data_IF_218265798549
#
_entry.id   IF_218265798549
#
_cell.length_a   1.000
_cell.length_b   1.000
_cell.length_c   1.000
_cell.angle_alpha   90.00
_cell.angle_beta   90.00
_cell.angle_gamma   90.00
#
_symmetry.space_group_name_H-M   'P 1'
#
loop_
_entity.id
_entity.type
_entity.pdbx_description
1 polymer ?
#
# COMPACT_ATOMS: atom_id res chain seq x y z
N UNK A 1 11.64 72.67 -2.01
CA UNK A 1 12.04 71.44 -1.72
C UNK A 1 10.86 70.13 -1.75
N UNK A 2 11.31 69.25 -2.81
CA UNK A 2 10.96 68.05 -3.25
C UNK A 2 10.98 66.90 -2.68
N UNK A 3 9.87 66.78 -1.67
CA UNK A 3 10.29 65.14 -1.05
C UNK A 3 9.61 64.32 -1.84
N UNK A 4 11.11 63.12 -2.00
CA UNK A 4 11.03 62.17 -2.67
C UNK A 4 10.31 61.42 -1.48
N UNK A 5 9.15 60.86 -1.69
CA UNK A 5 8.57 59.25 -0.74
C UNK A 5 9.34 57.75 -1.76
N UNK A 6 10.33 57.67 -0.65
CA UNK A 6 10.95 56.09 -0.94
C UNK A 6 9.99 55.02 -1.10
N UNK A 7 9.30 54.55 -1.71
CA UNK A 7 8.55 53.17 -1.25
C UNK A 7 9.43 52.01 -1.57
N UNK A 8 9.52 51.28 -0.25
CA UNK A 8 9.82 50.38 0.55
C UNK A 8 9.26 49.11 -0.08
N UNK A 9 9.13 48.30 -1.61
CA UNK A 9 7.90 47.53 -1.51
C UNK A 9 8.86 45.57 -0.70
N UNK A 10 8.58 45.64 0.02
CA UNK A 10 8.50 44.43 0.91
C UNK A 10 8.02 43.36 0.21
N UNK A 11 9.31 42.43 -0.26
CA UNK A 11 8.78 41.48 -1.30
C UNK A 11 8.46 40.30 -0.37
N UNK A 12 7.85 39.58 -0.07
CA UNK A 12 7.54 38.45 0.69
C UNK A 12 7.54 37.05 0.13
N UNK A 13 8.76 36.80 0.05
CA UNK A 13 9.18 35.13 -0.45
C UNK A 13 8.29 34.23 0.40
N UNK A 14 7.15 33.84 0.00
CA UNK A 14 6.87 32.12 0.53
C UNK A 14 7.71 31.32 0.70
N UNK A 15 8.17 30.80 0.99
CA UNK A 15 8.99 29.75 1.12
C UNK A 15 8.07 28.79 1.53
N UNK A 16 7.48 28.17 0.19
CA UNK A 16 7.28 26.94 0.37
C UNK A 16 7.50 25.66 0.87
N UNK A 17 7.31 25.07 2.37
CA UNK A 17 7.82 23.98 2.78
C UNK A 17 7.37 22.95 2.04
N UNK A 18 7.86 22.44 1.06
CA UNK A 18 7.43 20.90 0.99
C UNK A 18 8.02 20.06 1.97
N UNK A 19 7.56 19.15 2.87
CA UNK A 19 7.95 18.16 3.40
C UNK A 19 8.48 17.32 3.00
N UNK A 20 9.96 16.98 3.16
CA UNK A 20 10.62 15.97 2.17
C UNK A 20 9.96 14.80 2.02
N UNK A 21 9.87 13.92 1.16
CA UNK A 21 8.90 12.67 1.39
C UNK A 21 10.03 11.95 2.37
N UNK A 22 9.49 10.75 3.53
CA UNK A 22 10.40 10.35 4.17
C UNK A 22 10.68 8.76 3.36
N UNK A 23 11.86 8.69 3.83
CA UNK A 23 12.97 7.69 2.97
C UNK A 23 12.41 6.87 3.78
N UNK A 24 11.88 5.26 3.58
CA UNK A 24 11.00 4.39 4.44
C UNK A 24 11.31 3.04 3.57
N UNK A 25 11.29 2.37 4.29
CA UNK A 25 11.50 1.16 3.91
C UNK A 25 10.42 -0.09 2.93
N UNK A 26 10.64 -0.35 1.61
CA UNK A 26 9.68 -1.02 0.73
C UNK A 26 10.03 -2.22 0.22
N UNK A 27 8.48 -2.98 0.49
CA UNK A 27 8.55 -4.28 -0.10
C UNK A 27 9.22 -4.93 -0.92
N UNK A 28 9.77 -6.10 -1.50
CA UNK A 28 9.70 -6.99 -2.39
C UNK A 28 8.52 -7.50 -2.42
N UNK A 29 8.45 -8.58 -3.65
CA UNK A 29 7.59 -10.00 -3.92
C UNK A 29 8.10 -11.09 -3.58
N UNK A 30 7.38 -12.11 -3.02
CA UNK A 30 8.00 -13.12 -2.18
C UNK A 30 8.07 -13.80 -3.38
N UNK A 31 9.29 -14.74 -3.85
CA UNK A 31 9.36 -15.36 -5.02
C UNK A 31 9.92 -16.51 -4.85
N UNK A 32 9.25 -17.47 -3.80
CA UNK A 32 9.43 -18.93 -3.34
C UNK A 32 11.58 -18.96 -2.85
N UNK A 33 11.75 -18.05 -2.23
CA UNK A 33 13.11 -18.30 -1.55
C UNK A 33 12.89 -18.84 -0.50
N UNK A 34 13.95 -19.30 -0.13
CA UNK A 34 14.36 -20.15 1.20
C UNK A 34 14.41 -18.57 2.33
N UNK A 35 13.48 -18.78 3.37
CA UNK A 35 13.34 -17.60 4.35
C UNK A 35 13.13 -18.75 5.64
N UNK A 36 13.05 -19.83 5.65
CA UNK A 36 13.33 -20.36 7.21
C UNK A 36 14.15 -19.34 8.00
N UNK A 37 13.48 -19.68 9.44
CA UNK A 37 14.11 -18.41 10.53
C UNK A 37 13.75 -16.92 10.37
N UNK A 38 12.99 -16.31 9.51
CA UNK A 38 12.35 -15.47 9.22
C UNK A 38 10.93 -15.17 9.57
N UNK A 39 10.07 -14.35 9.78
CA UNK A 39 8.61 -14.04 10.56
C UNK A 39 7.75 -13.81 9.20
N UNK A 40 6.51 -14.07 10.11
CA UNK A 40 5.99 -13.44 8.97
C UNK A 40 4.59 -12.91 9.81
N UNK A 41 3.86 -11.77 9.00
CA UNK A 41 2.78 -11.13 9.63
C UNK A 41 1.07 -11.00 9.26
N UNK A 42 0.33 -10.65 9.17
CA UNK A 42 -0.47 -10.41 8.18
C UNK A 42 -0.08 -8.50 7.42
N UNK A 43 -0.82 -8.92 6.25
CA UNK A 43 -0.23 -7.63 5.60
C UNK A 43 -1.90 -6.42 5.55
N UNK A 44 -1.79 -5.40 6.78
CA UNK A 44 -3.12 -4.39 6.63
C UNK A 44 -3.23 -4.11 5.41
N UNK A 45 -4.39 -3.79 4.98
CA UNK A 45 -4.53 -2.88 3.90
C UNK A 45 -5.62 -1.55 4.42
N UNK A 46 -4.70 -0.71 5.12
CA UNK A 46 -4.69 0.74 5.43
C UNK A 46 -3.99 1.55 5.06
N UNK A 47 -3.84 2.73 5.50
CA UNK A 47 -2.69 3.91 5.08
C UNK A 47 -1.87 3.80 5.91
N UNK A 48 -0.51 3.80 5.28
CA UNK A 48 0.54 3.61 5.92
C UNK A 48 0.93 4.81 6.47
N UNK A 49 1.45 4.92 7.84
CA UNK A 49 1.80 6.25 8.83
C UNK A 49 2.92 6.05 9.16
N UNK A 50 4.33 7.42 9.08
CA UNK A 50 5.07 7.04 9.19
C UNK A 50 5.25 8.44 10.22
N UNK A 51 5.47 8.32 11.71
CA UNK A 51 5.80 9.39 12.64
C UNK A 51 7.03 9.49 12.73
N UNK A 52 7.76 10.43 12.88
CA UNK A 52 9.45 10.73 13.08
C UNK A 52 9.47 11.40 14.74
N UNK A 53 8.40 10.92 15.72
CA UNK A 53 8.53 11.46 16.84
C UNK A 53 8.20 13.15 17.09
N UNK A 54 7.42 13.67 15.84
CA UNK A 54 6.86 14.84 16.31
C UNK A 54 5.87 14.92 15.66
N UNK A 55 5.96 14.46 13.92
CA UNK A 55 4.97 15.08 12.99
C UNK A 55 4.60 13.43 12.34
N UNK A 56 3.37 13.48 11.43
CA UNK A 56 2.75 12.26 10.79
C UNK A 56 2.98 12.10 9.67
N UNK A 57 3.26 11.17 9.01
CA UNK A 57 3.47 11.69 7.78
C UNK A 57 3.06 10.27 6.74
N UNK A 58 2.30 10.39 5.90
CA UNK A 58 1.87 9.10 4.40
C UNK A 58 3.20 8.95 3.83
N UNK A 59 3.00 7.50 3.66
CA UNK A 59 4.30 7.04 2.64
C UNK A 59 4.55 7.88 1.51
N UNK A 60 3.80 8.75 0.72
CA UNK A 60 3.93 9.78 -0.45
C UNK A 60 4.64 11.16 0.57
N UNK A 61 4.82 11.48 1.66
CA UNK A 61 5.51 12.70 2.72
C UNK A 61 4.08 13.91 2.68
N UNK A 62 3.28 13.30 2.36
CA UNK A 62 1.81 14.36 3.16
C UNK A 62 1.50 13.70 4.86
N UNK A 63 1.69 15.28 5.42
CA UNK A 63 1.40 15.35 6.40
C UNK A 63 0.16 15.03 7.01
N UNK A 64 0.19 14.77 7.67
CA UNK A 64 -1.24 13.81 8.47
C UNK A 64 -1.48 14.89 9.94
N UNK A 65 -2.64 15.31 10.19
CA UNK A 65 -3.04 16.29 11.14
C UNK A 65 -4.33 15.78 11.79
N UNK A 66 -3.91 14.26 12.64
CA UNK A 66 -4.70 14.10 13.74
C UNK A 66 -5.67 14.86 14.51
N UNK A 67 -6.82 14.55 15.18
CA UNK A 67 -6.86 15.31 16.38
C UNK A 67 -6.10 15.08 17.33
N UNK A 68 -5.42 15.99 18.08
CA UNK A 68 -4.89 16.37 18.98
C UNK A 68 -4.34 14.86 20.21
N UNK A 69 -5.70 14.21 20.70
CA UNK A 69 -5.88 13.60 21.40
C UNK A 69 -5.52 12.03 20.71
N UNK A 70 -5.81 11.97 19.82
CA UNK A 70 -5.06 10.70 18.88
C UNK A 70 -3.53 10.74 19.05
N UNK A 71 -2.71 11.65 18.70
CA UNK A 71 -1.67 12.15 19.15
C UNK A 71 -0.86 12.01 20.17
N UNK A 72 -1.91 12.29 21.48
CA UNK A 72 -0.98 12.31 23.15
C UNK A 72 -0.45 11.78 23.85
N UNK A 73 -0.76 10.27 23.09
CA UNK A 73 0.73 9.27 23.58
C UNK A 73 1.20 8.64 22.75
N UNK A 74 1.95 9.51 21.72
CA UNK A 74 2.99 9.00 20.97
C UNK A 74 4.18 8.83 21.51
N UNK A 75 5.21 8.00 20.67
CA UNK A 75 6.61 8.23 21.47
C UNK A 75 7.28 9.27 20.88
N UNK A 76 8.32 9.85 21.68
CA UNK A 76 9.11 10.65 20.92
C UNK A 76 9.99 10.37 20.52
N UNK A 77 9.97 8.91 19.40
CA UNK A 77 10.71 8.34 18.43
C UNK A 77 9.79 8.03 17.57
N UNK A 78 11.00 7.61 16.47
CA UNK A 78 10.28 7.20 15.20
C UNK A 78 9.22 5.87 15.39
N UNK A 79 8.32 5.88 14.75
CA UNK A 79 7.47 4.41 14.24
C UNK A 79 6.70 4.55 12.85
N UNK A 80 7.11 3.34 12.26
CA UNK A 80 6.73 2.95 11.17
C UNK A 80 5.22 1.99 11.27
N UNK A 81 4.06 2.13 10.47
CA UNK A 81 3.07 1.25 10.51
C UNK A 81 1.51 1.85 9.80
N UNK A 82 0.69 0.70 9.99
CA UNK A 82 -0.37 1.07 8.83
C UNK A 82 -1.34 1.50 10.02
N UNK A 83 -1.73 2.96 9.58
CA UNK A 83 -3.13 3.26 10.07
C UNK A 83 -4.35 2.10 9.69
N UNK A 84 -4.93 1.64 10.42
CA UNK A 84 -6.08 0.93 10.36
C UNK A 84 -7.32 0.66 11.25
N UNK A 85 -8.26 0.12 10.83
CA UNK A 85 -9.53 -0.23 11.69
C UNK A 85 -9.72 -1.63 11.92
N UNK A 86 -10.23 -1.75 10.70
CA UNK A 86 -10.54 -3.56 10.54
C UNK A 86 -10.66 -3.98 8.90
N UNK A 87 -10.64 -5.22 8.78
CA UNK A 87 -10.20 -5.92 7.28
C UNK A 87 -11.70 -5.02 6.62
N UNK A 88 -11.73 -4.81 5.20
CA UNK A 88 -12.34 -4.53 4.10
C UNK A 88 -13.18 -3.36 4.14
N UNK A 89 -12.18 -2.07 4.92
CA UNK A 89 -13.02 -1.07 5.58
C UNK A 89 -11.36 -0.03 4.52
N UNK A 90 -10.84 -0.18 3.99
CA UNK A 90 -9.67 0.82 3.21
C UNK A 90 -10.21 1.84 2.85
N UNK A 91 -11.46 1.31 2.21
CA UNK A 91 -12.28 3.23 1.93
C UNK A 91 -12.65 3.96 2.85
N UNK A 92 -12.93 3.61 4.08
CA UNK A 92 -13.23 4.44 4.93
C UNK A 92 -12.18 4.79 5.97
N UNK A 93 -11.10 3.99 5.98
CA UNK A 93 -9.92 4.37 6.26
C UNK A 93 -8.99 5.53 5.89
N UNK A 94 -9.10 5.39 4.14
CA UNK A 94 -8.25 5.84 3.45
C UNK A 94 -9.13 7.44 3.68
N UNK A 95 -10.95 7.74 3.90
CA UNK A 95 -11.40 9.08 3.80
C UNK A 95 -11.13 9.61 5.21
N UNK A 96 -10.82 8.85 6.41
CA UNK A 96 -11.11 9.98 7.66
C UNK A 96 -9.79 9.95 7.31
N UNK A 97 -8.36 9.32 6.80
CA UNK A 97 -6.87 10.03 6.72
C UNK A 97 -6.44 10.79 5.97
N UNK A 98 -7.94 11.14 4.71
CA UNK A 98 -7.36 12.23 4.23
C UNK A 98 -8.31 13.29 4.14
N UNK A 99 -9.64 13.18 5.00
CA UNK A 99 -10.17 14.43 5.55
C UNK A 99 -9.53 15.30 6.46
N UNK A 100 -9.60 16.82 6.43
CA UNK A 100 -9.38 17.73 7.15
C UNK A 100 -9.86 17.69 8.13
N UNK A 101 -11.19 16.76 8.79
CA UNK A 101 -11.95 16.58 9.59
C UNK A 101 -11.66 16.05 10.78
N UNK A 102 -11.76 16.12 11.91
CA UNK A 102 -11.27 14.94 12.99
C UNK A 102 -12.21 13.80 13.15
N UNK A 103 -13.10 14.04 12.16
CA UNK A 103 -14.02 12.48 12.07
C UNK A 103 -13.39 11.77 11.93
N UNK A 104 -13.41 10.42 12.93
CA UNK A 104 -13.61 8.93 12.63
C UNK A 104 -11.99 8.57 12.75
N UNK A 105 -11.43 9.22 13.17
CA UNK A 105 -9.56 8.67 13.83
C UNK A 105 -9.82 8.01 15.16
N UNK A 106 -10.73 8.02 16.00
CA UNK A 106 -11.24 7.43 16.87
C UNK A 106 -11.39 5.96 16.92
N UNK A 107 -11.90 5.67 15.37
CA UNK A 107 -11.60 4.18 14.92
C UNK A 107 -10.83 3.44 14.32
N UNK A 108 -9.77 4.43 14.20
CA UNK A 108 -8.03 4.19 13.82
C UNK A 108 -7.50 4.02 14.89
N UNK A 109 -6.53 3.04 14.68
CA UNK A 109 -4.52 2.32 15.57
C UNK A 109 -3.62 2.47 14.87
N UNK A 110 -3.00 2.97 14.89
CA UNK A 110 -1.34 2.70 14.17
C UNK A 110 -0.78 1.21 14.35
N UNK A 111 -1.32 0.24 14.03
CA UNK A 111 -0.46 -1.23 13.58
C UNK A 111 1.03 -1.18 13.27
N UNK A 112 1.80 -0.52 14.52
CA UNK A 112 3.13 -0.23 13.85
C UNK A 112 3.76 -1.70 13.74
N UNK A 113 4.67 -2.10 12.39
CA UNK A 113 5.21 -3.24 12.29
C UNK A 113 7.16 -3.21 12.24
N UNK A 114 7.57 -1.33 12.81
CA UNK A 114 9.24 -1.35 13.08
C UNK A 114 8.85 0.10 13.33
N UNK A 115 10.51 0.17 13.97
CA UNK A 115 10.63 1.32 15.06
C UNK A 115 12.33 1.72 14.28
N UNK A 116 11.91 2.80 13.37
CA UNK A 116 13.37 3.02 12.55
C UNK A 116 14.46 2.97 12.82
N UNK A 117 14.97 3.77 14.00
CA UNK A 117 15.83 4.58 14.14
C UNK A 117 16.17 3.83 15.76
N UNK A 118 15.62 2.69 16.16
CA UNK A 118 16.03 1.83 17.32
C UNK A 118 17.07 0.87 16.88
N UNK A 119 18.01 0.83 17.75
CA UNK A 119 19.05 -0.53 17.51
C UNK A 119 18.96 -1.83 17.66
N UNK A 120 19.85 -2.87 17.04
CA UNK A 120 19.24 -3.80 17.36
C UNK A 120 18.15 -5.31 15.83
N UNK A 121 17.90 -6.21 16.26
CA UNK A 121 17.36 -6.81 15.33
C UNK A 121 15.55 -6.40 15.57
N UNK A 122 14.64 -6.69 14.95
CA UNK A 122 13.54 -6.85 14.63
C UNK A 122 12.57 -6.74 16.16
N UNK A 123 12.70 -7.25 16.75
CA UNK A 123 12.59 -7.68 17.88
C UNK A 123 12.70 -6.74 19.34
N UNK A 124 14.62 -6.44 19.49
CA UNK A 124 14.50 -5.47 19.90
C UNK A 124 14.22 -4.18 19.80
N UNK A 125 13.84 -3.75 18.46
CA UNK A 125 13.48 -2.23 17.61
C UNK A 125 12.01 -2.40 18.05
N UNK A 126 11.38 -2.97 18.06
CA UNK A 126 9.46 -3.20 18.35
C UNK A 126 9.21 -3.26 20.02
N UNK A 127 10.67 -3.82 20.74
CA UNK A 127 10.67 -3.98 22.72
C UNK A 127 11.02 -2.65 23.08
N UNK A 128 11.65 -2.30 22.18
CA UNK A 128 11.62 -0.79 22.88
C UNK A 128 10.18 0.20 22.69
N UNK A 129 9.52 -0.09 21.86
CA UNK A 129 7.59 0.23 21.72
C UNK A 129 7.14 0.11 22.85
N UNK A 130 7.24 -1.61 22.58
CA UNK A 130 6.47 -2.52 23.70
C UNK A 130 6.72 -1.79 25.35
N UNK A 131 7.45 -1.09 25.56
CA UNK A 131 8.17 -1.29 27.03
C UNK A 131 7.14 0.26 27.46
N UNK A 132 7.88 0.93 25.89
CA UNK A 132 7.15 2.96 26.10
C UNK A 132 5.38 1.98 26.30
N UNK A 133 4.76 1.48 25.49
CA UNK A 133 3.21 1.17 25.10
C UNK A 133 2.64 0.59 26.98
N UNK A 134 3.43 0.05 27.85
CA UNK A 134 3.07 -0.61 28.68
C UNK A 134 2.92 0.65 29.62
N UNK A 135 3.56 1.85 29.62
CA UNK A 135 3.31 3.67 30.48
C UNK A 135 2.21 3.83 29.79
N UNK A 136 2.12 3.61 28.62
CA UNK A 136 1.19 4.71 27.88
C UNK A 136 0.02 3.62 27.93
N UNK A 137 -1.04 3.26 28.22
CA UNK A 137 -2.41 1.76 27.80
C UNK A 137 -3.30 2.72 26.81
N UNK A 138 -3.17 3.48 26.92
CA UNK A 138 -4.27 4.07 26.06
C UNK A 138 -4.03 4.93 24.82
N UNK A 139 -2.67 4.87 24.53
CA UNK A 139 -1.77 5.19 22.99
C UNK A 139 -2.83 4.54 22.12
N UNK A 140 -3.23 4.77 21.06
CA UNK A 140 -4.40 4.17 19.92
C UNK A 140 -2.90 3.82 19.06
N UNK A 141 -1.88 2.97 19.40
CA UNK A 141 -0.79 2.18 18.77
C UNK A 141 -0.72 0.78 18.69
N UNK A 142 -0.87 -0.28 18.41
CA UNK A 142 -0.51 -1.91 18.52
C UNK A 142 1.02 -2.11 17.57
N UNK A 143 1.15 -3.08 18.30
CA UNK A 143 2.63 -3.96 17.33
C UNK A 143 1.96 -4.54 17.20
N UNK A 144 2.08 -5.25 15.71
CA UNK A 144 1.70 -6.22 14.23
C UNK A 144 2.26 -7.75 14.96
N UNK A 145 1.76 -8.37 15.45
CA UNK A 145 1.95 -9.73 15.72
C UNK A 145 3.13 -10.38 14.46
N UNK A 146 4.47 -10.87 14.75
CA UNK A 146 5.50 -11.57 14.10
C UNK A 146 5.28 -13.10 14.73
N UNK A 147 5.35 -13.58 13.58
CA UNK A 147 4.76 -15.44 13.65
C UNK A 147 6.36 -15.88 12.56
N UNK A 148 7.09 -16.48 13.50
CA UNK A 148 8.20 -16.99 12.99
C UNK A 148 8.14 -18.16 12.25
N UNK A 149 8.70 -18.27 10.85
CA UNK A 149 8.34 -19.15 9.58
C UNK A 149 9.06 -20.36 10.20
N UNK A 150 8.02 -21.65 10.09
CA UNK A 150 8.59 -23.11 9.99
C UNK A 150 9.02 -23.25 8.70
N UNK A 151 8.31 -23.62 7.67
CA UNK A 151 8.52 -23.91 6.66
C UNK A 151 7.34 -23.02 5.47
N UNK A 152 7.76 -23.58 4.33
CA UNK A 152 6.84 -22.91 2.75
C UNK A 152 5.53 -23.20 3.36
N UNK A 153 4.80 -24.65 4.34
CA UNK A 153 3.51 -24.87 3.91
C UNK A 153 2.98 -23.94 4.85
N UNK A 154 3.63 -23.79 6.53
CA UNK A 154 3.33 -23.11 7.03
C UNK A 154 2.98 -21.34 6.62
N UNK A 155 3.61 -20.91 6.05
CA UNK A 155 3.62 -19.35 4.84
C UNK A 155 2.35 -19.33 4.04
N UNK A 156 1.88 -20.52 3.46
CA UNK A 156 0.69 -20.60 2.76
C UNK A 156 -0.74 -21.24 3.39
N UNK A 157 -0.48 -21.72 4.26
CA UNK A 157 -1.43 -22.08 5.60
C UNK A 157 -2.17 -20.66 6.35
N UNK A 158 -0.70 -19.64 6.71
CA UNK A 158 -1.73 -18.48 7.34
C UNK A 158 -1.71 -17.71 6.26
N UNK A 159 -1.35 -17.90 5.09
CA UNK A 159 -1.56 -16.87 3.62
C UNK A 159 -3.34 -17.17 3.60
N UNK A 160 -3.42 -18.31 3.81
CA UNK A 160 -4.85 -18.92 3.38
C UNK A 160 -5.33 -18.27 4.49
N UNK A 161 -5.32 -18.57 5.80
CA UNK A 161 -6.25 -18.04 6.84
C UNK A 161 -6.48 -16.62 7.04
N UNK A 162 -5.23 -15.52 6.83
CA UNK A 162 -5.78 -14.13 6.15
C UNK A 162 -6.49 -13.73 5.28
N UNK A 163 -6.48 -14.28 3.98
CA UNK A 163 -7.21 -14.56 2.97
C UNK A 163 -8.76 -14.69 3.28
N UNK A 164 -9.09 -15.48 3.64
CA UNK A 164 -10.30 -16.62 4.31
C UNK A 164 -11.32 -15.44 5.56
N UNK A 165 -10.55 -14.58 5.94
CA UNK A 165 -10.58 -13.75 6.67
C UNK A 165 -10.64 -12.36 6.26
N UNK A 166 -11.12 -12.36 4.47
CA UNK A 166 -10.84 -10.89 3.92
C UNK A 166 -9.78 -9.80 4.14
N UNK A 167 -8.26 -10.72 4.90
CA UNK A 167 -6.78 -9.80 4.71
C UNK A 167 -6.74 -9.42 3.38
N UNK A 168 -5.42 -8.63 3.37
CA UNK A 168 -4.96 -8.65 2.06
C UNK A 168 -3.96 -9.72 1.83
N UNK A 169 -3.01 -10.41 2.57
CA UNK A 169 -1.74 -11.10 2.73
C UNK A 169 -0.97 -10.75 3.56
N UNK A 170 0.23 -11.02 3.47
CA UNK A 170 1.50 -11.13 3.93
C UNK A 170 2.47 -10.93 4.18
N UNK A 171 2.87 -10.32 4.83
CA UNK A 171 4.27 -9.86 4.92
C UNK A 171 5.32 -10.94 5.77
N UNK A 172 7.03 -10.93 4.66
CA UNK A 172 7.49 -11.94 5.72
C UNK A 172 8.62 -11.42 5.08
N UNK A 173 9.64 -11.20 6.68
CA UNK A 173 10.89 -10.38 6.89
C UNK A 173 12.00 -11.26 7.71
N UNK A 174 13.09 -10.68 7.31
CA UNK A 174 14.36 -11.09 7.98
C UNK A 174 13.98 -10.16 9.61
N UNK A 175 14.13 -10.85 10.41
CA UNK A 175 13.97 -10.48 11.42
C UNK A 175 15.37 -9.89 12.37
N UNK A 176 16.62 -10.37 11.69
CA UNK A 176 18.06 -9.96 12.05
C UNK A 176 18.52 -9.00 10.74
N UNK A 177 17.70 -8.32 10.00
CA UNK A 177 17.71 -7.18 8.98
C UNK A 177 17.75 -6.31 9.70
N UNK A 178 18.60 -5.00 9.29
CA UNK A 178 18.22 -3.66 10.30
C UNK A 178 16.91 -3.32 9.02
N UNK A 179 16.70 -2.05 10.18
CA UNK A 179 15.98 -0.95 8.58
C UNK A 179 16.26 -0.73 7.87
N UNK A 180 16.26 -0.69 6.59
CA UNK A 180 16.80 -0.17 5.41
C UNK A 180 15.76 0.80 4.59
N UNK A 181 16.05 2.02 4.59
CA UNK A 181 15.26 3.42 4.22
C UNK A 181 15.36 3.18 2.64
N UNK A 182 14.86 1.95 1.78
CA UNK A 182 15.19 1.85 0.41
C UNK A 182 14.08 0.21 0.27
N UNK A 183 13.90 0.00 -0.89
CA UNK A 183 13.26 -1.01 -1.17
C UNK A 183 14.37 -2.30 -1.11
N UNK A 184 13.58 -3.24 -0.39
CA UNK A 184 14.80 -4.38 0.42
C UNK A 184 14.33 -5.82 0.14
N UNK A 185 15.12 -6.25 -0.39
CA UNK A 185 14.87 -7.80 -0.31
C UNK A 185 14.83 -8.84 0.77
N UNK A 186 15.54 -7.98 2.28
CA UNK A 186 15.18 -8.20 3.55
C UNK A 186 13.45 -8.45 4.11
N UNK A 187 12.74 -7.75 3.55
CA UNK A 187 11.19 -7.81 3.75
C UNK A 187 10.08 -7.64 2.61
N UNK A 188 9.26 -8.78 2.64
CA UNK A 188 8.93 -9.53 1.17
C UNK A 188 7.17 -9.25 1.78
N UNK A 189 6.42 -9.33 0.51
CA UNK A 189 4.50 -9.37 0.71
C UNK A 189 4.53 -10.62 -0.43
N UNK A 190 3.49 -11.07 -0.21
CA UNK A 190 2.94 -12.75 -0.81
C UNK A 190 1.16 -12.22 -0.37
N UNK A 191 0.50 -12.31 -2.16
CA UNK A 191 -0.55 -12.04 -1.84
C UNK A 191 -1.12 -12.88 -2.70
N UNK A 192 -2.13 -13.69 -2.94
CA UNK A 192 -3.37 -14.31 -3.94
C UNK A 192 -3.56 -13.09 -4.85
N UNK A 193 -3.09 -13.20 -5.94
CA UNK A 193 -3.90 -12.04 -6.86
C UNK A 193 -5.53 -13.31 -7.41
N UNK A 194 -6.37 -12.99 -7.88
CA UNK A 194 -7.55 -13.27 -8.23
C UNK A 194 -7.17 -12.77 -9.63
N UNK A 195 -8.02 -13.87 -10.23
CA UNK A 195 -7.98 -13.97 -11.88
C UNK A 195 -9.30 -13.77 -12.13
N UNK A 196 -9.93 -13.56 -13.29
CA UNK A 196 -10.80 -13.71 -14.35
C UNK A 196 -10.97 -13.03 -15.73
N UNK A 197 -11.63 -12.97 -16.13
CA UNK A 197 -11.80 -12.79 -17.78
C UNK A 197 -13.10 -12.06 -18.16
N UNK A 198 -13.00 -11.07 -18.94
CA UNK A 198 -13.89 -10.15 -19.36
C UNK A 198 -13.40 -9.49 -20.76
N UNK A 199 -14.25 -9.08 -21.45
CA UNK A 199 -14.37 -8.79 -22.94
C UNK A 199 -13.81 -7.20 -23.17
N UNK A 200 -12.81 -7.26 -24.29
CA UNK A 200 -12.47 -5.81 -24.23
C UNK A 200 -13.42 -4.75 -25.12
N UNK A 201 -13.35 -3.53 -24.84
CA UNK A 201 -14.55 -2.74 -25.02
C UNK A 201 -14.16 -1.59 -25.93
N UNK A 202 -13.24 -0.99 -25.27
CA UNK A 202 -12.31 0.07 -26.18
C UNK A 202 -10.76 0.07 -25.93
N UNK A 203 -9.87 0.50 -26.82
CA UNK A 203 -8.62 1.09 -26.27
C UNK A 203 -8.95 2.72 -25.95
N UNK A 204 -7.46 2.83 -25.71
CA UNK A 204 -7.22 4.41 -24.89
C UNK A 204 -5.84 4.60 -25.25
N UNK A 205 -5.36 5.25 -25.64
CA UNK A 205 -4.26 6.17 -26.24
C UNK A 205 -3.09 6.05 -24.75
N UNK A 206 -2.32 5.86 -24.93
CA UNK A 206 -0.83 6.03 -24.23
C UNK A 206 -0.56 7.50 -24.10
N UNK A 207 0.23 7.62 -22.98
CA UNK A 207 1.00 9.02 -22.71
C UNK A 207 2.17 9.22 -22.17
N UNK A 208 3.32 10.12 -22.18
CA UNK A 208 4.71 10.36 -22.15
C UNK A 208 5.03 8.90 -23.00
N UNK A 209 6.03 7.65 -22.51
CA UNK A 209 6.59 6.83 -22.83
C UNK A 209 5.98 5.71 -23.93
N UNK A 210 4.70 6.25 -23.93
CA UNK A 210 3.39 4.91 -24.28
C UNK A 210 2.81 6.44 -25.61
N UNK A 211 3.17 7.41 -25.95
CA UNK A 211 2.22 8.11 -26.63
C UNK A 211 1.79 7.65 -28.09
N UNK A 212 2.80 6.44 -28.36
CA UNK A 212 2.15 5.84 -30.05
C UNK A 212 2.00 4.30 -29.66
N UNK A 213 1.74 3.64 -28.68
CA UNK A 213 0.83 2.46 -28.26
C UNK A 213 -0.15 2.97 -27.08
N UNK A 214 -1.01 1.59 -27.27
CA UNK A 214 -2.15 1.53 -26.15
C UNK A 214 -1.39 2.07 -24.96
N UNK A 215 -2.38 3.09 -24.47
CA UNK A 215 -1.91 3.22 -22.85
C UNK A 215 -2.64 2.59 -21.50
N UNK A 216 -3.90 2.42 -22.31
CA UNK A 216 -4.86 0.96 -21.62
C UNK A 216 -5.99 0.99 -22.48
N UNK A 217 -6.87 -0.37 -21.29
CA UNK A 217 -7.89 -0.55 -22.45
C UNK A 217 -9.27 -0.76 -21.58
N UNK A 218 -10.13 -0.78 -21.85
CA UNK A 218 -11.40 -0.50 -20.60
C UNK A 218 -12.32 -2.47 -21.46
N UNK A 219 -12.53 -3.23 -20.03
CA UNK A 219 -13.04 -3.98 -20.28
C UNK A 219 -14.55 -4.61 -19.55
N UNK A 220 -15.48 -5.38 -19.94
CA UNK A 220 -16.20 -5.40 -19.34
C UNK A 220 -16.51 -7.03 -19.14
N UNK A 221 -17.46 -6.98 -17.90
CA UNK A 221 -18.11 -8.30 -17.26
C UNK A 221 -18.89 -7.96 -16.23
N UNK A 222 -19.22 -9.00 -15.25
CA UNK A 222 -20.38 -8.95 -14.42
C UNK A 222 -19.92 -7.80 -13.50
N UNK A 223 -18.74 -7.61 -13.58
CA UNK A 223 -18.68 -6.29 -12.46
C UNK A 223 -18.55 -5.60 -13.47
N UNK A 224 -19.23 -5.41 -14.08
CA UNK A 224 -19.35 -4.22 -15.18
C UNK A 224 -18.46 -3.84 -15.77
N UNK A 225 -18.31 -1.89 -16.51
CA UNK A 225 -16.61 -1.43 -17.15
C UNK A 225 -15.85 -1.25 -16.07
N UNK A 226 -14.54 -1.39 -15.95
CA UNK A 226 -13.47 -0.65 -15.64
C UNK A 226 -12.13 -0.98 -16.72
N UNK A 227 -11.27 0.04 -16.08
CA UNK A 227 -10.19 0.39 -17.13
C UNK A 227 -9.33 -0.72 -16.68
N UNK A 228 -7.88 -1.68 -17.40
CA UNK A 228 -6.88 -2.38 -17.33
C UNK A 228 -5.81 -1.32 -17.96
N UNK A 229 -4.61 -0.87 -17.59
CA UNK A 229 -3.63 -0.35 -17.95
C UNK A 229 -2.37 -0.37 -17.20
N UNK A 230 -2.32 -1.92 -16.63
CA UNK A 230 -0.45 -2.38 -16.45
C UNK A 230 -0.89 -3.74 -16.91
N UNK A 231 0.11 -4.22 -17.32
CA UNK A 231 0.11 -5.72 -16.77
C UNK A 231 0.99 -6.06 -18.35
N UNK A 232 0.39 -4.62 -19.41
CA UNK A 232 1.00 -5.04 -21.04
C UNK A 232 2.55 -5.13 -21.07
N UNK A 233 3.09 -5.76 -21.96
CA UNK A 233 4.35 -5.71 -22.89
C UNK A 233 4.18 -4.66 -23.43
N UNK A 234 5.26 -4.21 -24.21
CA UNK A 234 5.91 -3.00 -25.41
C UNK A 234 4.94 -3.76 -26.59
N UNK A 235 4.74 -5.20 -26.63
CA UNK A 235 4.51 -5.92 -27.56
C UNK A 235 2.79 -5.79 -27.71
N UNK A 236 2.18 -6.23 -26.26
CA UNK A 236 0.81 -5.84 -26.01
C UNK A 236 0.03 -4.40 -26.51
N UNK A 237 0.78 -3.48 -26.50
CA UNK A 237 0.11 -2.53 -26.37
C UNK A 237 0.78 -1.70 -27.56
N UNK A 238 1.69 -2.40 -28.77
CA UNK A 238 1.81 -1.80 -29.83
C UNK A 238 1.08 -2.64 -30.99
N UNK A 239 0.20 -4.12 -30.88
CA UNK A 239 -0.56 -4.80 -30.79
C UNK A 239 -1.77 -5.30 -30.04
N UNK A 240 -2.33 -4.40 -29.58
CA UNK A 240 -3.47 -4.80 -28.05
C UNK A 240 -4.38 -5.52 -28.32
N UNK A 241 -5.28 -6.14 -27.83
CA UNK A 241 -5.96 -7.43 -27.82
C UNK A 241 -6.81 -6.59 -28.44
N UNK A 242 -7.43 -7.04 -29.56
CA UNK A 242 -8.96 -6.86 -30.67
C UNK A 242 -10.58 -6.76 -29.59
N UNK A 243 -10.57 -5.37 -30.02
CA UNK A 243 -12.21 -5.00 -29.15
C UNK A 243 -12.95 -6.03 -29.61
N UNK A 244 -13.98 -6.46 -28.41
CA UNK A 244 -14.51 -8.09 -28.89
C UNK A 244 -13.79 -9.34 -28.15
N UNK A 245 -12.49 -9.37 -27.75
CA UNK A 245 -11.86 -10.39 -27.81
C UNK A 245 -11.86 -10.71 -26.03
N UNK A 246 -12.10 -11.61 -25.24
CA UNK A 246 -11.96 -12.25 -24.24
C UNK A 246 -10.24 -12.16 -24.13
N UNK A 247 -9.72 -11.64 -22.87
CA UNK A 247 -8.74 -11.44 -21.66
C UNK A 247 -8.85 -11.73 -20.87
N UNK A 248 -7.51 -12.48 -19.91
CA UNK A 248 -7.70 -12.61 -18.63
C UNK A 248 -6.74 -11.31 -17.38
N UNK A 249 -7.49 -10.83 -16.85
CA UNK A 249 -6.82 -10.48 -15.89
C UNK A 249 -6.53 -10.45 -14.09
N UNK A 250 -5.78 -10.35 -13.63
CA UNK A 250 -5.27 -10.47 -12.34
C UNK A 250 -5.75 -8.93 -11.12
N UNK A 251 -6.82 -9.42 -10.23
CA UNK A 251 -6.74 -7.87 -9.83
C UNK A 251 -6.64 -8.76 -7.99
N UNK A 252 -7.14 -7.35 -7.23
CA UNK A 252 -6.81 -7.83 -5.41
C UNK A 252 -8.29 -7.33 -4.74
N UNK A 253 -9.25 -8.24 -5.27
CA UNK A 253 -10.10 -7.82 -4.49
C UNK A 253 -11.51 -6.64 -5.40
N UNK A 254 -12.12 -6.43 -4.84
CA UNK A 254 -13.14 -5.56 -5.47
C UNK A 254 -13.18 -4.12 -4.46
N UNK A 255 -14.12 -2.98 -5.41
CA UNK A 255 -14.13 -1.81 -4.42
C UNK A 255 -15.27 -1.91 -4.05
N UNK A 256 -16.00 -0.97 -3.61
CA UNK A 256 -16.96 -0.46 -2.55
C UNK A 256 -18.38 -0.07 -3.79
N UNK A 257 -18.02 -0.60 -4.71
CA UNK A 257 -18.44 -0.19 -6.39
C UNK A 257 -18.85 -1.96 -6.88
N UNK A 258 -18.29 -2.87 -6.59
CA UNK A 258 -18.07 -3.80 -6.98
C UNK A 258 -17.07 -4.28 -8.13
N UNK A 259 -16.31 -3.04 -8.50
CA UNK A 259 -15.34 -3.21 -9.68
C UNK A 259 -14.05 -3.92 -9.23
N UNK A 260 -13.43 -4.73 -10.03
CA UNK A 260 -11.95 -5.24 -9.51
C UNK A 260 -10.82 -4.10 -9.31
N UNK A 261 -10.31 -4.35 -7.84
CA UNK A 261 -9.16 -3.19 -7.70
C UNK A 261 -7.49 -3.65 -8.03
N UNK A 262 -6.99 -2.51 -8.73
CA UNK A 262 -5.89 -3.03 -9.46
C UNK A 262 -5.73 -4.21 -10.47
N UNK A 263 -6.64 -3.96 -11.24
CA UNK A 263 -7.03 -5.04 -12.32
C UNK A 263 -5.76 -4.90 -13.47
N UNK A 264 -4.94 -6.23 -13.80
CA UNK A 264 -3.72 -5.86 -14.37
C UNK A 264 -3.77 -6.97 -15.49
N UNK A 265 -3.66 -6.54 -16.96
CA UNK A 265 -3.30 -7.31 -17.57
C UNK A 265 -2.39 -8.54 -17.74
N UNK A 266 -2.88 -10.12 -17.46
CA UNK A 266 -2.16 -11.35 -17.90
C UNK A 266 -2.18 -11.70 -18.89
N UNK A 267 -3.13 -12.40 -19.79
CA UNK A 267 -2.87 -12.85 -20.59
C UNK A 267 -3.76 -12.54 -21.78
N UNK A 268 -4.24 -13.00 -23.15
CA UNK A 268 -4.73 -13.39 -23.91
C UNK A 268 -5.52 -14.68 -24.09
N UNK A 269 -6.68 -14.77 -24.07
CA UNK A 269 -7.60 -16.16 -24.38
C UNK A 269 -7.66 -16.61 -25.87
N UNK A 270 -6.72 -17.52 -25.79
CA UNK A 270 -6.85 -18.63 -27.40
C UNK A 270 -8.02 -18.70 -27.41
N UNK A 271 -8.62 -19.21 -28.90
CA UNK A 271 -9.58 -19.77 -29.78
C UNK A 271 -9.84 -21.24 -29.24
N UNK A 272 -8.53 -21.72 -28.81
CA UNK A 272 -8.54 -23.13 -28.35
C UNK A 272 -9.02 -22.91 -26.94
N UNK A 273 -8.74 -22.24 -25.89
CA UNK A 273 -9.29 -22.29 -24.74
C UNK A 273 -10.79 -21.91 -24.19
N UNK A 274 -11.45 -21.24 -25.32
CA UNK A 274 -12.73 -21.43 -25.18
C UNK A 274 -13.38 -22.56 -25.45
N UNK A 275 -12.80 -23.66 -26.38
CA UNK A 275 -13.94 -24.83 -27.09
C UNK A 275 -13.88 -25.91 -25.36
N UNK A 276 -12.48 -25.33 -24.23
CA UNK A 276 -12.73 -26.21 -23.45
C UNK A 276 -14.15 -25.82 -22.30
N UNK A 277 -14.38 -25.32 -22.32
CA UNK A 277 -15.29 -24.37 -21.60
C UNK A 277 -17.05 -24.69 -22.11
N UNK A 278 -17.11 -25.02 -22.93
CA UNK A 278 -18.09 -25.27 -23.53
C UNK A 278 -19.23 -26.79 -23.79
N UNK A 279 -18.05 -27.76 -23.18
CA UNK A 279 -18.63 -28.98 -22.49
C UNK A 279 -18.79 -29.05 -21.08
#
# INVERSE_FOLDING_TARGET
MRYFKLFFSLVFFSISCHAEKPDLMLLENYKDQNVVGWVMSEKLDGVRGYWDGKQFFTRGGITLSPPKDFLAEFPPFAIDGELFSQRDQFAEISSIVRSQQDKGWHKLKLHVFDVPDAKGNLFERLGQLKIYLAQHPTAPIEIIEQIPIENSQHIQQFLQQVEQQKGEGIVIRNPNAPYERKRSAQILKLKTALDEECTVIAHHAGKGQFENVMGSLTCENHHGQFKIGSGFKLEDRTNPPPIGSNITYKYRGLTNKGKPRFATFWRRISSSDEKHRAE
#
